data_IF_625719791808
#
_entry.id   IF_625719791808
#
_cell.length_a   1.000
_cell.length_b   1.000
_cell.length_c   1.000
_cell.angle_alpha   90.00
_cell.angle_beta   90.00
_cell.angle_gamma   90.00
#
_symmetry.space_group_name_H-M   'P 1'
#
loop_
_entity.id
_entity.type
_entity.pdbx_description
1 polymer ?
#
# COMPACT_ATOMS: atom_id res chain seq x y z
N UNK A 1 -9.75 -2.44 -13.33
CA UNK A 1 -11.20 -2.40 -14.22
C UNK A 1 -11.01 -0.51 -13.63
N UNK A 2 -11.42 0.04 -14.52
CA UNK A 2 -12.13 2.02 -14.38
C UNK A 2 -13.59 1.54 -13.92
N UNK A 3 -14.06 2.16 -12.85
CA UNK A 3 -15.29 2.24 -12.43
C UNK A 3 -15.91 3.64 -14.01
N UNK A 4 -16.06 3.12 -14.59
CA UNK A 4 -17.16 4.49 -15.13
C UNK A 4 -18.80 4.36 -15.52
N UNK A 5 -19.26 4.95 -15.14
CA UNK A 5 -20.34 5.67 -14.84
C UNK A 5 -21.70 4.65 -13.97
N UNK A 6 -20.82 4.33 -12.74
CA UNK A 6 -21.32 3.57 -11.95
C UNK A 6 -22.23 2.67 -12.05
N UNK A 7 -21.92 1.80 -13.34
CA UNK A 7 -22.30 0.54 -13.46
C UNK A 7 -22.09 -0.44 -12.61
N UNK A 8 -22.05 -1.04 -11.34
CA UNK A 8 -21.86 -1.94 -10.83
C UNK A 8 -21.25 -3.76 -11.14
N UNK A 9 -22.18 -3.35 -12.43
CA UNK A 9 -22.53 -4.66 -13.14
C UNK A 9 -20.79 -5.40 -14.26
N UNK A 10 -20.14 -4.79 -14.12
CA UNK A 10 -18.56 -5.42 -14.38
C UNK A 10 -17.73 -5.96 -12.97
N UNK A 11 -18.62 -4.81 -11.95
CA UNK A 11 -17.31 -5.70 -10.91
C UNK A 11 -18.35 -6.78 -10.52
N UNK A 12 -19.74 -6.58 -10.21
CA UNK A 12 -20.30 -7.89 -9.90
C UNK A 12 -19.99 -9.21 -10.70
N UNK A 13 -20.33 -9.35 -11.79
CA UNK A 13 -20.10 -10.14 -12.73
C UNK A 13 -18.41 -10.71 -12.58
N UNK A 14 -17.48 -10.44 -12.31
CA UNK A 14 -16.23 -10.63 -11.99
C UNK A 14 -15.79 -11.37 -10.42
N UNK A 15 -16.85 -10.66 -9.69
CA UNK A 15 -16.77 -11.85 -7.99
C UNK A 15 -17.69 -12.93 -8.76
N UNK A 16 -18.52 -12.97 -9.55
CA UNK A 16 -19.64 -14.17 -9.84
C UNK A 16 -18.77 -15.05 -10.26
N UNK A 17 -18.03 -14.32 -11.40
CA UNK A 17 -17.05 -15.35 -12.33
C UNK A 17 -16.06 -15.57 -11.02
N UNK A 18 -14.85 -15.22 -10.13
CA UNK A 18 -14.36 -15.55 -8.70
C UNK A 18 -15.30 -16.47 -7.83
N UNK A 19 -16.24 -16.27 -7.62
CA UNK A 19 -17.03 -17.50 -6.88
C UNK A 19 -16.96 -18.90 -7.79
N UNK A 20 -17.48 -18.92 -8.81
CA UNK A 20 -17.70 -20.17 -10.07
C UNK A 20 -15.86 -20.64 -9.69
N UNK A 21 -14.79 -19.84 -9.69
CA UNK A 21 -13.87 -20.42 -10.41
C UNK A 21 -13.19 -21.08 -8.85
N UNK A 22 -13.53 -20.35 -7.55
CA UNK A 22 -13.48 -21.08 -6.50
C UNK A 22 -14.31 -22.11 -5.67
N UNK A 23 -15.63 -22.01 -6.70
CA UNK A 23 -16.16 -23.32 -6.88
C UNK A 23 -15.58 -24.44 -7.65
N UNK A 24 -15.22 -24.24 -8.96
CA UNK A 24 -14.36 -25.79 -9.16
C UNK A 24 -13.02 -25.59 -8.92
N UNK A 25 -12.19 -24.97 -8.36
CA UNK A 25 -11.69 -25.43 -7.62
C UNK A 25 -11.72 -25.70 -6.11
N UNK A 26 -12.59 -26.19 -5.37
CA UNK A 26 -12.98 -26.56 -4.22
C UNK A 26 -12.43 -25.49 -2.83
N UNK A 27 -12.14 -23.95 -3.07
CA UNK A 27 -12.16 -23.15 -2.57
C UNK A 27 -13.31 -22.57 -1.98
N UNK A 28 -13.21 -21.93 -1.04
CA UNK A 28 -14.33 -21.23 0.28
C UNK A 28 -13.69 -20.19 0.49
N UNK A 29 -14.40 -18.94 -0.07
CA UNK A 29 -14.45 -17.78 0.08
C UNK A 29 -14.75 -17.64 1.66
N UNK A 30 -13.82 -16.58 2.51
CA UNK A 30 -14.58 -16.84 3.85
C UNK A 30 -14.78 -15.09 4.13
N UNK A 31 -16.15 -15.00 3.94
CA UNK A 31 -16.92 -13.45 4.00
C UNK A 31 -16.39 -12.81 5.11
N UNK A 32 -15.98 -13.36 6.11
CA UNK A 32 -15.82 -12.88 7.40
C UNK A 32 -14.49 -12.01 7.67
N UNK A 33 -13.53 -12.52 6.87
CA UNK A 33 -12.09 -11.99 6.59
C UNK A 33 -12.13 -11.21 5.20
N UNK A 34 -13.00 -11.13 4.22
CA UNK A 34 -13.39 -10.41 2.99
C UNK A 34 -13.79 -9.05 3.66
N UNK A 35 -13.12 -7.94 2.89
CA UNK A 35 -13.65 -6.87 3.16
C UNK A 35 -13.93 -6.09 1.73
N UNK A 36 -15.12 -5.00 1.62
CA UNK A 36 -15.26 -4.31 0.66
C UNK A 36 -14.95 -2.87 0.87
N UNK A 37 -13.56 -2.20 0.00
CA UNK A 37 -13.46 -0.74 -0.47
C UNK A 37 -13.92 -0.38 -0.94
N UNK A 38 -14.91 0.43 -1.18
CA UNK A 38 -15.21 1.66 -2.16
C UNK A 38 -14.57 2.89 -2.08
N UNK A 39 -13.84 2.90 -3.75
CA UNK A 39 -13.25 4.23 -3.71
C UNK A 39 -14.17 4.46 -4.68
N UNK A 40 -14.76 5.70 -4.90
CA UNK A 40 -15.85 6.73 -5.24
C UNK A 40 -15.02 8.18 -5.32
N UNK A 41 -14.94 9.13 -6.22
CA UNK A 41 -14.58 10.41 -5.81
C UNK A 41 -16.01 11.14 -7.22
N UNK A 42 -17.06 10.68 -6.68
CA UNK A 42 -17.39 11.67 -7.13
C UNK A 42 -18.27 12.27 -6.34
N UNK A 43 -18.75 13.36 -6.65
CA UNK A 43 -19.69 14.60 -5.66
C UNK A 43 -20.68 14.36 -4.90
N UNK A 44 -21.02 13.45 -5.55
CA UNK A 44 -22.67 12.67 -5.25
C UNK A 44 -22.07 11.06 -5.14
N UNK A 45 -21.85 10.38 -4.09
CA UNK A 45 -21.82 9.12 -4.05
C UNK A 45 -22.86 8.26 -4.22
N UNK A 46 -22.49 7.38 -5.01
CA UNK A 46 -23.87 6.39 -5.43
C UNK A 46 -24.58 5.30 -4.13
N UNK A 47 -25.74 5.03 -4.01
CA UNK A 47 -25.96 3.96 -2.84
C UNK A 47 -25.58 2.83 -3.63
N UNK A 48 -24.53 2.47 -3.08
CA UNK A 48 -23.98 0.87 -3.57
C UNK A 48 -24.23 0.01 -2.79
N UNK A 49 -25.19 -1.49 -3.84
CA UNK A 49 -25.56 -2.26 -3.12
C UNK A 49 -24.78 -3.15 -2.36
N UNK A 50 -25.08 -4.00 -1.13
CA UNK A 50 -24.14 -4.66 -0.32
C UNK A 50 -23.60 -5.74 -0.80
N UNK A 51 -22.08 -5.99 -1.38
CA UNK A 51 -22.14 -7.38 -1.55
C UNK A 51 -22.52 -8.62 -1.16
N UNK A 52 -22.47 -10.04 -1.37
CA UNK A 52 -23.07 -10.94 -1.01
C UNK A 52 -22.17 -11.88 -1.55
N UNK A 53 -21.44 -12.76 -0.77
CA UNK A 53 -21.08 -13.99 -1.45
C UNK A 53 -21.49 -15.00 -0.67
N UNK A 54 -21.57 -16.06 -1.15
CA UNK A 54 -22.57 -17.42 -1.13
C UNK A 54 -23.98 -17.21 -0.11
N UNK A 55 -24.50 -15.76 -0.19
CA UNK A 55 -25.54 -15.58 0.74
C UNK A 55 -25.43 -14.29 1.98
N UNK A 56 -23.80 -14.70 2.72
CA UNK A 56 -23.30 -13.58 3.10
C UNK A 56 -23.02 -11.97 2.95
N UNK A 57 -23.29 -11.43 3.82
CA UNK A 57 -23.09 -9.96 3.93
C UNK A 57 -21.65 -9.86 3.66
N UNK A 58 -20.31 -9.08 2.91
CA UNK A 58 -19.04 -8.69 2.80
C UNK A 58 -19.16 -7.45 3.90
N UNK A 59 -18.22 -7.39 4.45
CA UNK A 59 -18.67 -5.80 5.25
C UNK A 59 -17.50 -4.68 4.81
N UNK A 60 -18.30 -3.91 4.71
CA UNK A 60 -18.06 -2.75 3.65
C UNK A 60 -16.63 -1.57 4.55
N UNK A 61 -16.33 -1.02 4.26
CA UNK A 61 -14.91 -0.82 5.61
C UNK A 61 -14.44 0.65 4.45
N UNK A 62 -14.45 1.78 5.02
CA UNK A 62 -13.25 2.81 5.02
C UNK A 62 -12.28 2.97 4.74
N UNK A 63 -11.48 1.67 5.72
CA UNK A 63 -10.05 1.49 5.63
C UNK A 63 -9.64 0.49 6.10
N UNK A 64 -8.90 -0.43 5.42
CA UNK A 64 -8.12 -1.60 5.93
C UNK A 64 -6.64 -1.94 5.50
N UNK A 65 -6.39 -2.98 6.51
CA UNK A 65 -4.43 -2.66 6.81
C UNK A 65 -4.56 -4.43 5.77
N UNK A 66 -4.33 -3.83 5.10
CA UNK A 66 -3.50 -5.13 3.98
C UNK A 66 -1.71 -5.32 3.64
N UNK A 67 -1.44 -6.06 4.33
CA UNK A 67 -0.32 -6.57 3.84
C UNK A 67 1.02 -5.73 4.91
N UNK A 68 0.78 -4.73 5.98
CA UNK A 68 1.30 -3.89 6.59
C UNK A 68 0.97 -2.76 6.33
N UNK A 69 0.26 -2.37 5.10
CA UNK A 69 -0.18 -0.70 4.81
C UNK A 69 -1.71 -0.38 4.72
N UNK A 70 -2.05 0.91 5.42
CA UNK A 70 -3.48 0.96 5.31
C UNK A 70 -3.73 1.82 4.08
N UNK A 71 -4.69 0.63 3.43
CA UNK A 71 -5.78 1.58 2.20
C UNK A 71 -7.01 1.97 2.89
N UNK A 72 -7.16 3.74 2.27
CA UNK A 72 -8.81 4.04 2.76
C UNK A 72 -9.60 3.98 1.29
N UNK A 73 -10.80 4.34 1.92
CA UNK A 73 -11.56 4.84 0.77
C UNK A 73 -11.18 5.89 -0.58
N UNK A 74 -10.80 6.91 0.22
CA UNK A 74 -10.14 8.43 -0.25
C UNK A 74 -8.95 7.87 -1.09
N UNK A 75 -8.13 7.05 -0.84
CA UNK A 75 -7.00 6.89 -0.84
C UNK A 75 -5.39 7.64 -0.60
N UNK A 76 -6.36 8.21 0.50
CA UNK A 76 -5.74 9.53 1.14
C UNK A 76 -4.55 8.18 2.32
N UNK A 77 -2.81 8.73 1.34
CA UNK A 77 -2.06 8.03 2.51
C UNK A 77 -1.44 8.57 3.51
N UNK A 78 -1.39 7.81 4.64
CA UNK A 78 -0.58 8.61 5.68
C UNK A 78 0.93 8.54 5.38
N UNK A 79 1.61 9.05 4.44
CA UNK A 79 3.16 9.44 5.00
C UNK A 79 3.84 9.03 5.73
N UNK A 80 2.93 9.41 7.01
CA UNK A 80 3.71 9.27 8.06
C UNK A 80 3.91 7.68 8.34
N UNK A 81 3.43 6.38 7.95
CA UNK A 81 3.38 5.38 8.12
C UNK A 81 5.04 5.13 7.15
N UNK A 82 5.39 5.44 6.23
CA UNK A 82 6.65 5.43 5.98
C UNK A 82 7.91 6.16 6.25
N UNK A 83 7.41 7.23 6.59
CA UNK A 83 8.12 8.24 7.36
C UNK A 83 8.77 7.80 9.02
N UNK A 84 7.87 7.16 9.05
CA UNK A 84 7.85 6.59 10.36
C UNK A 84 8.51 5.25 10.87
N UNK A 85 8.74 4.28 9.74
CA UNK A 85 9.37 3.70 9.32
C UNK A 85 10.90 3.56 9.12
N UNK A 86 11.07 4.68 8.08
CA UNK A 86 12.23 5.00 7.55
C UNK A 86 13.31 5.74 8.72
N UNK A 87 12.26 6.57 10.05
CA UNK A 87 13.14 6.81 11.00
C UNK A 87 13.43 5.70 12.11
N UNK A 88 13.03 4.54 12.07
CA UNK A 88 13.22 3.53 12.75
C UNK A 88 14.58 2.67 12.07
N UNK A 89 14.32 2.36 10.89
CA UNK A 89 15.45 2.17 10.33
C UNK A 89 16.93 3.25 9.85
N UNK A 90 16.71 4.63 10.16
CA UNK A 90 17.64 4.99 9.90
C UNK A 90 18.55 5.26 11.49
N UNK A 91 17.78 5.04 12.73
CA UNK A 91 18.41 4.60 13.89
C UNK A 91 19.20 3.33 13.77
N UNK A 92 18.75 2.22 13.22
CA UNK A 92 19.45 1.49 12.90
C UNK A 92 20.84 1.26 12.06
N UNK A 93 20.60 2.15 11.16
CA UNK A 93 21.58 2.26 10.25
C UNK A 93 22.99 3.06 10.86
N UNK A 94 22.35 3.97 11.80
CA UNK A 94 23.04 5.02 12.62
C UNK A 94 23.63 4.02 13.79
N UNK A 95 23.43 3.25 14.01
CA UNK A 95 24.00 1.67 15.25
C UNK A 95 24.79 1.04 14.33
N UNK A 96 24.40 0.65 12.87
CA UNK A 96 25.47 0.08 12.45
C UNK A 96 26.67 0.66 11.85
N UNK A 97 26.38 2.47 11.11
CA UNK A 97 27.91 2.57 11.22
C UNK A 97 28.67 2.74 12.19
N UNK A 98 28.18 3.14 13.63
CA UNK A 98 28.73 3.12 14.95
C UNK A 98 30.01 1.83 15.23
N UNK A 99 29.14 1.03 14.78
CA UNK A 99 29.75 -0.23 14.70
C UNK A 99 31.00 -0.86 13.58
N UNK A 100 31.23 0.45 12.71
CA UNK A 100 32.27 0.76 11.55
C UNK A 100 32.03 -0.68 10.60
N UNK A 101 30.85 -0.56 10.30
CA UNK A 101 30.49 -1.70 9.17
C UNK A 101 30.92 -1.06 7.92
N UNK A 102 31.49 -2.07 7.13
CA UNK A 102 31.79 -2.08 5.71
C UNK A 102 30.31 -0.69 4.71
N UNK A 103 30.95 -0.15 4.15
CA UNK A 103 30.21 0.91 3.11
C UNK A 103 29.13 -0.15 2.25
N UNK A 104 29.72 -1.20 1.89
CA UNK A 104 28.86 -2.04 1.14
C UNK A 104 27.58 -2.74 2.08
N UNK A 105 27.82 -3.12 3.48
CA UNK A 105 26.81 -3.27 3.92
C UNK A 105 25.82 -2.77 4.38
N UNK A 106 26.04 -1.36 4.28
CA UNK A 106 24.97 -0.30 4.92
C UNK A 106 24.26 -0.46 3.63
N UNK A 107 24.87 -0.22 2.35
CA UNK A 107 24.10 -0.17 1.61
C UNK A 107 23.07 -0.96 1.20
N UNK A 108 23.65 -2.42 1.43
CA UNK A 108 23.00 -3.87 0.93
C UNK A 108 21.79 -3.35 2.26
N UNK A 109 21.79 -3.03 3.47
CA UNK A 109 20.83 -3.14 4.54
C UNK A 109 19.87 -2.23 4.61
N UNK A 110 20.18 -0.86 3.68
CA UNK A 110 19.10 0.10 3.39
C UNK A 110 18.40 -0.41 1.85
N UNK A 111 18.90 -0.84 1.03
CA UNK A 111 17.89 -1.69 0.25
C UNK A 111 17.03 -2.83 0.55
N UNK A 112 17.47 -3.34 1.12
CA UNK A 112 16.30 -4.74 1.93
C UNK A 112 15.98 -4.10 2.77
N UNK A 113 15.80 -2.75 3.53
CA UNK A 113 14.74 -2.42 4.39
C UNK A 113 14.21 -0.71 4.02
N UNK A 114 14.88 -0.08 3.53
CA UNK A 114 14.00 1.05 2.94
C UNK A 114 13.63 1.00 1.77
N UNK A 115 14.52 0.85 0.50
CA UNK A 115 14.16 0.78 -0.71
C UNK A 115 13.34 -0.44 -0.82
N UNK A 116 13.37 -1.57 -0.26
CA UNK A 116 12.15 -2.88 0.09
C UNK A 116 10.69 -1.71 0.10
N UNK A 117 10.66 -1.30 1.25
CA UNK A 117 9.43 -0.80 2.02
C UNK A 117 8.77 0.19 1.04
N UNK A 118 9.71 1.09 0.65
CA UNK A 118 9.36 2.71 -0.19
C UNK A 118 8.62 1.68 -1.54
N UNK A 119 9.49 1.14 -2.04
CA UNK A 119 9.22 0.24 -3.28
C UNK A 119 7.47 -0.40 -3.17
N UNK A 120 7.82 -1.09 -2.09
CA UNK A 120 6.63 -2.01 -1.80
C UNK A 120 5.57 -1.27 -1.99
N UNK A 121 4.65 -1.89 -2.80
CA UNK A 121 3.48 -0.57 -3.46
C UNK A 121 3.42 0.30 -4.07
N UNK A 122 4.71 0.77 -4.76
CA UNK A 122 4.64 1.92 -5.13
C UNK A 122 3.43 2.55 -6.46
N UNK A 123 3.62 1.46 -7.08
CA UNK A 123 2.49 1.62 -8.31
C UNK A 123 1.01 1.91 -7.42
N UNK A 124 0.48 1.52 -6.15
CA UNK A 124 -0.74 1.61 -5.35
C UNK A 124 -0.67 3.15 -5.20
N UNK A 125 0.52 3.51 -4.25
CA UNK A 125 0.44 4.54 -3.36
C UNK A 125 1.40 6.19 -4.02
N UNK A 126 2.24 5.64 -5.20
CA UNK A 126 3.15 7.03 -5.48
C UNK A 126 2.14 8.01 -6.85
N UNK A 127 1.26 7.31 -7.63
CA UNK A 127 0.32 8.49 -8.03
C UNK A 127 -0.64 8.94 -7.00
N UNK A 128 -0.68 8.87 -6.25
CA UNK A 128 -1.66 9.56 -4.69
C UNK A 128 -0.92 10.11 -4.39
N UNK A 129 0.46 9.91 -3.76
CA UNK A 129 1.47 11.53 -2.98
C UNK A 129 0.96 12.54 -3.76
N UNK A 130 0.76 13.42 -2.85
CA UNK A 130 0.72 15.15 -2.56
C UNK A 130 2.11 15.24 -2.63
N UNK A 131 2.52 16.44 -3.41
CA UNK A 131 3.67 17.20 -3.16
C UNK A 131 4.72 17.76 -1.65
N UNK A 132 3.79 17.68 -0.82
CA UNK A 132 4.36 17.52 0.42
C UNK A 132 4.75 15.98 0.97
N UNK A 133 3.80 14.68 0.29
CA UNK A 133 4.16 13.00 0.22
C UNK A 133 5.82 13.40 -0.06
N UNK A 134 5.80 13.59 -1.33
CA UNK A 134 7.27 13.47 -2.69
C UNK A 134 8.02 14.42 -1.59
N UNK A 135 8.06 15.23 -0.95
CA UNK A 135 9.01 16.10 -0.70
C UNK A 135 9.58 15.21 1.01
N UNK A 136 8.83 14.46 1.42
CA UNK A 136 9.12 13.90 2.95
C UNK A 136 10.02 12.50 2.43
N UNK A 137 9.41 11.75 1.26
CA UNK A 137 10.18 10.94 0.99
C UNK A 137 11.38 10.69 0.40
N UNK A 138 11.03 12.20 -0.30
CA UNK A 138 12.71 12.61 -0.64
C UNK A 138 13.66 12.74 0.14
N UNK A 139 12.80 13.52 1.13
CA UNK A 139 13.64 13.96 2.70
C UNK A 139 14.94 12.43 3.43
N UNK A 140 13.89 11.68 3.07
CA UNK A 140 14.13 9.87 3.68
C UNK A 140 15.53 9.66 2.86
N UNK A 141 15.58 9.90 1.68
CA UNK A 141 16.67 9.00 0.80
C UNK A 141 17.74 10.14 1.13
N UNK A 142 17.60 11.63 1.05
CA UNK A 142 18.63 12.34 1.45
C UNK A 142 19.37 12.33 2.72
N UNK A 143 18.43 12.04 3.60
CA UNK A 143 19.12 11.31 5.06
C UNK A 143 19.72 10.20 5.28
N UNK A 144 19.31 9.22 4.10
CA UNK A 144 20.00 7.96 4.04
C UNK A 144 20.93 8.21 3.08
N UNK A 145 21.54 8.80 2.44
CA UNK A 145 22.64 9.03 1.31
C UNK A 145 23.90 9.91 2.64
N UNK A 146 23.15 10.28 3.58
CA UNK A 146 24.23 11.35 4.22
C UNK A 146 24.29 10.15 5.22
N UNK A 147 23.84 9.20 6.33
CA UNK A 147 24.07 8.45 7.11
C UNK A 147 24.99 7.53 6.05
N UNK A 148 24.86 6.75 5.02
CA UNK A 148 25.77 5.45 4.17
C UNK A 148 27.21 6.60 3.69
N UNK A 149 26.99 7.67 3.65
CA UNK A 149 27.88 8.54 2.70
C UNK A 149 28.13 7.97 1.11
N UNK A 150 26.97 7.52 0.58
CA UNK A 150 26.81 7.30 -0.63
C UNK A 150 25.76 7.51 -1.36
N UNK A 151 25.65 8.10 -2.61
CA UNK A 151 24.62 8.41 -3.39
C UNK A 151 23.75 7.12 -3.67
N UNK A 152 22.14 7.19 -3.36
CA UNK A 152 21.48 6.32 -3.54
C UNK A 152 20.25 6.50 -4.65
N UNK A 153 19.91 6.18 -5.68
CA UNK A 153 19.17 5.89 -6.42
C UNK A 153 17.67 6.84 -6.16
N UNK A 154 17.67 8.04 -6.87
CA UNK A 154 16.09 8.48 -6.87
C UNK A 154 14.67 7.73 -6.79
N UNK A 155 13.95 7.92 -5.80
CA UNK A 155 12.69 7.10 -5.78
C UNK A 155 11.53 7.20 -6.61
N UNK A 156 12.44 8.03 -7.89
CA UNK A 156 11.32 8.02 -9.14
C UNK A 156 11.78 7.54 -9.94
#
# INVERSE_FOLDING_TARGET
>A
GTYLRGDESAYRDEVDRLLLWCGDNNLVLNTNKTKELIVDYRRKRLDIQPLLINGDRVEQVASFKFLGVTLKEDLTWDAHIAVKRAQQIFYYLRLLKKQQLNGKLLVTSYRCTIESILTYCTSVWFANCTVADRKALQRVNVIAQRIISCPLPSLE
#
